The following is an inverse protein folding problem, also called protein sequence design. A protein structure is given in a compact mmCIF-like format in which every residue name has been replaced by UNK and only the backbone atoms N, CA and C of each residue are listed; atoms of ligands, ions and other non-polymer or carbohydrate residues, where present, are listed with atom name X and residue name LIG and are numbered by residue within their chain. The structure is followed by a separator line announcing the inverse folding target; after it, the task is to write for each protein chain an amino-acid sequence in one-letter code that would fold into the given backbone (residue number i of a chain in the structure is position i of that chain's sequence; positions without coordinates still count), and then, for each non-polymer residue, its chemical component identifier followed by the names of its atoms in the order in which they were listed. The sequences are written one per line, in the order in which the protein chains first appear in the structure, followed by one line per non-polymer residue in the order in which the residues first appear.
data_IF_304876615815
#
_entry.id   IF_304876615815
#
_cell.length_a   1.000
_cell.length_b   1.000
_cell.length_c   1.000
_cell.angle_alpha   90.00
_cell.angle_beta   90.00
_cell.angle_gamma   90.00
#
_symmetry.space_group_name_H-M   'P 1'
#
loop_
_entity.id
_entity.type
_entity.pdbx_description
1 polymer ?
#
# COMPACT_ATOMS: atom_id res chain seq x y z
N UNK A 1 -6.76 -19.98 -5.43
CA UNK A 1 -5.64 -19.30 -4.79
C UNK A 1 -6.55 -17.67 -5.35
N UNK A 2 -6.62 -16.83 -4.14
CA UNK A 2 -7.08 -15.32 -5.02
C UNK A 2 -5.53 -14.54 -4.91
N UNK A 3 -6.08 -13.03 -5.49
CA UNK A 3 -5.19 -12.64 -5.33
C UNK A 3 -4.59 -11.87 -4.62
N UNK A 4 -4.97 -11.77 -3.51
CA UNK A 4 -4.41 -11.30 -2.14
C UNK A 4 -3.46 -11.81 -1.71
N UNK A 5 -3.46 -13.81 -2.16
CA UNK A 5 -2.58 -14.42 -1.45
C UNK A 5 -1.75 -14.28 -2.40
N UNK A 6 -1.21 -14.16 -3.44
CA UNK A 6 -0.56 -14.64 -4.63
C UNK A 6 0.12 -12.84 -4.46
N UNK A 7 -0.16 -11.91 -4.25
CA UNK A 7 0.02 -10.61 -3.61
C UNK A 7 1.43 -10.80 -3.23
N UNK A 8 0.52 -11.19 -1.85
CA UNK A 8 1.37 -11.71 -0.47
C UNK A 8 2.96 -12.37 -0.60
N UNK A 9 2.13 -13.62 -1.40
CA UNK A 9 3.45 -14.46 -1.28
C UNK A 9 4.53 -14.19 -1.93
N UNK A 10 4.25 -13.31 -3.03
CA UNK A 10 5.44 -12.39 -3.79
C UNK A 10 6.13 -11.57 -3.21
N UNK A 11 5.57 -10.72 -2.12
CA UNK A 11 6.28 -9.90 -1.25
C UNK A 11 6.86 -10.39 -0.45
N UNK A 12 6.47 -11.78 0.40
CA UNK A 12 7.15 -12.42 1.19
C UNK A 12 8.91 -12.55 0.30
N UNK A 13 9.02 -12.72 -1.31
CA UNK A 13 10.01 -13.21 -1.67
C UNK A 13 11.41 -11.89 -1.92
N UNK A 14 10.48 -10.68 -1.47
CA UNK A 14 11.17 -9.27 -1.81
C UNK A 14 11.40 -8.34 -0.47
N UNK A 15 11.07 -8.89 0.74
CA UNK A 15 11.02 -8.28 1.98
C UNK A 15 11.53 -9.11 2.85
N UNK A 16 12.11 -8.35 3.59
CA UNK A 16 12.97 -9.16 5.09
C UNK A 16 12.66 -8.41 5.88
N UNK A 17 13.53 -8.58 7.43
CA UNK A 17 13.99 -8.22 8.56
C UNK A 17 14.42 -6.88 8.62
N UNK A 18 14.22 -5.95 8.96
CA UNK A 18 14.69 -4.82 8.53
C UNK A 18 14.17 -3.70 7.60
N UNK A 19 13.77 -3.72 6.96
CA UNK A 19 13.75 -3.37 5.42
C UNK A 19 12.79 -2.15 6.05
N UNK A 20 12.54 -1.35 5.08
CA UNK A 20 11.81 0.26 4.64
C UNK A 20 10.42 -0.29 3.71
N UNK A 21 9.44 -0.80 4.21
CA UNK A 21 8.30 -0.96 2.93
C UNK A 21 7.50 0.38 3.51
N UNK A 22 6.01 0.58 2.06
CA UNK A 22 5.40 1.31 1.88
C UNK A 22 3.86 0.89 1.66
N UNK A 23 2.70 1.16 2.53
CA UNK A 23 1.55 0.70 2.27
C UNK A 23 0.72 1.91 1.75
N UNK A 24 1.11 2.32 0.28
CA UNK A 24 0.18 3.24 -0.01
C UNK A 24 -0.81 3.61 -0.18
N UNK A 25 -1.78 2.65 -0.08
CA UNK A 25 -3.65 2.79 0.64
C UNK A 25 -3.53 1.94 2.08
N UNK A 26 -3.37 2.22 3.01
CA UNK A 26 -3.75 1.18 4.39
C UNK A 26 -4.85 0.96 4.46
N UNK A 27 -6.33 1.53 3.84
CA UNK A 27 -7.71 0.86 4.19
C UNK A 27 -7.51 0.57 5.67
N UNK A 28 -8.38 -0.88 5.62
CA UNK A 28 -8.11 -0.98 7.59
C UNK A 28 -6.99 -1.75 7.64
N UNK A 29 -5.97 -1.87 7.10
CA UNK A 29 -4.48 -2.09 8.15
C UNK A 29 -4.34 -3.66 7.40
N UNK A 30 -4.88 -4.42 7.22
CA UNK A 30 -4.14 -5.76 6.77
C UNK A 30 -3.34 -5.90 6.13
N UNK A 31 -3.06 -5.17 5.07
CA UNK A 31 -1.06 -4.83 4.87
C UNK A 31 -0.51 -4.27 5.22
N UNK A 32 -0.87 -2.99 5.96
CA UNK A 32 0.20 -2.94 6.88
C UNK A 32 0.73 -3.69 7.77
N UNK A 33 -0.22 -4.82 8.56
CA UNK A 33 -0.10 -5.46 9.30
C UNK A 33 1.01 -6.53 9.10
N UNK A 34 0.18 -7.08 7.80
CA UNK A 34 1.35 -7.89 6.91
C UNK A 34 2.65 -7.39 7.03
N UNK A 35 2.70 -6.18 6.06
CA UNK A 35 3.92 -5.84 6.05
C UNK A 35 5.12 -5.71 7.67
N UNK A 36 4.41 -5.58 8.47
CA UNK A 36 4.87 -5.43 9.85
C UNK A 36 5.32 -6.83 10.19
N UNK A 37 4.61 -7.54 9.90
CA UNK A 37 5.15 -8.97 10.22
C UNK A 37 6.52 -9.68 9.34
N UNK A 38 6.45 -9.07 8.49
CA UNK A 38 7.79 -9.13 7.63
C UNK A 38 9.03 -8.48 8.00
N UNK A 39 8.74 -7.01 8.24
CA UNK A 39 10.01 -5.84 8.54
C UNK A 39 10.31 -6.05 9.91
N UNK A 40 9.84 -7.04 11.06
CA UNK A 40 9.93 -7.14 12.42
C UNK A 40 10.13 -5.47 13.02
N UNK A 41 10.98 -5.64 14.13
CA UNK A 41 11.01 -4.55 15.05
C UNK A 41 12.28 -3.54 14.92
N UNK A 42 13.55 -4.31 13.58
CA UNK A 42 14.13 -3.49 13.22
C UNK A 42 14.02 -2.84 11.58
N UNK A 43 12.74 -3.12 11.29
CA UNK A 43 12.48 -2.34 9.82
C UNK A 43 11.50 -1.45 10.06
N UNK A 44 10.54 -0.57 9.41
CA UNK A 44 9.86 0.34 8.95
C UNK A 44 8.67 0.30 7.74
N UNK A 45 7.72 0.23 8.24
CA UNK A 45 6.43 0.90 7.46
C UNK A 45 6.05 1.73 7.55
N UNK A 46 6.00 2.20 6.49
CA UNK A 46 5.05 3.55 5.93
C UNK A 46 3.26 3.15 5.35
N UNK A 47 2.65 4.22 6.10
CA UNK A 47 1.48 3.49 5.06
C UNK A 47 0.74 5.03 5.13
N UNK A 48 -0.19 5.34 4.28
CA UNK A 48 -1.08 6.53 3.54
C UNK A 48 -2.47 6.12 3.56
N UNK A 49 -3.24 7.05 4.06
CA UNK A 49 -4.93 6.92 3.37
C UNK A 49 -5.05 8.33 3.46
N UNK A 50 -6.35 8.72 2.96
CA UNK A 50 -6.93 10.25 2.59
C UNK A 50 -8.12 9.72 3.84
N UNK A 51 -8.81 9.04 4.35
CA UNK A 51 -9.69 9.13 5.26
C UNK A 51 -9.63 8.65 6.49
N UNK A 52 -10.07 9.75 7.70
CA UNK A 52 -9.58 9.73 8.75
C UNK A 52 -10.17 8.31 9.37
N UNK A 53 -11.12 7.07 8.99
CA UNK A 53 -11.49 6.42 9.30
C UNK A 53 -10.83 4.87 9.20
N UNK A 54 -10.42 5.17 8.00
CA UNK A 54 -8.68 3.98 7.54
C UNK A 54 -7.58 4.22 8.09
N UNK A 55 -7.10 5.06 8.79
CA UNK A 55 -6.01 5.82 9.49
C UNK A 55 -6.36 5.42 11.08
N UNK A 56 -7.90 5.34 11.29
CA UNK A 56 -8.07 4.81 12.54
C UNK A 56 -7.92 2.79 12.76
N UNK A 57 -8.38 2.59 11.69
CA UNK A 57 -8.46 1.01 11.63
C UNK A 57 -7.52 0.68 11.80
N UNK A 58 -6.80 1.01 10.79
CA UNK A 58 -4.93 0.70 10.87
C UNK A 58 -4.51 0.74 11.94
N UNK A 59 -4.57 1.31 12.33
CA UNK A 59 -3.90 2.13 14.17
C UNK A 59 -4.68 1.36 15.16
N UNK A 60 -5.69 1.13 15.21
CA UNK A 60 -6.55 0.03 15.75
C UNK A 60 -5.97 -1.53 15.76
N UNK A 61 -5.56 -2.08 14.59
CA UNK A 61 -5.66 -3.18 13.95
C UNK A 61 -4.23 -3.39 14.39
N UNK A 62 -2.75 -2.17 14.39
CA UNK A 62 -1.81 -2.63 14.56
C UNK A 62 -1.40 -2.87 15.98
N UNK A 63 -2.37 -2.09 16.88
CA UNK A 63 -2.45 -2.14 18.59
C UNK A 63 -2.43 -3.38 18.99
N UNK A 64 -3.33 -3.94 18.17
CA UNK A 64 -4.26 -5.05 18.80
C UNK A 64 -2.84 -6.06 18.32
N UNK A 65 -2.43 -6.31 17.71
CA UNK A 65 -1.23 -7.07 17.37
C UNK A 65 -0.19 -6.70 18.00
N UNK A 66 0.15 -6.12 18.80
CA UNK A 66 1.73 -5.34 19.35
C UNK A 66 2.31 -5.17 17.80
N UNK A 67 1.89 -4.45 16.95
CA UNK A 67 2.73 -3.90 15.66
C UNK A 67 2.69 -2.52 16.20
N UNK A 68 3.22 -1.61 15.15
CA UNK A 68 3.68 -0.21 14.78
C UNK A 68 4.18 0.09 13.60
N UNK A 69 3.82 0.99 13.06
CA UNK A 69 4.14 1.80 11.56
C UNK A 69 3.58 3.25 11.41
N UNK A 70 4.52 3.84 10.80
CA UNK A 70 4.13 5.25 10.72
C UNK A 70 2.88 4.96 9.65
N UNK A 71 1.75 5.61 10.22
CA UNK A 71 0.09 5.56 9.83
C UNK A 71 0.25 7.26 9.42
N UNK A 72 -0.47 7.61 7.67
CA UNK A 72 -0.31 9.44 7.65
C UNK A 72 -1.57 9.61 7.12
N UNK A 73 -2.33 10.32 7.63
CA UNK A 73 -3.73 10.66 6.91
C UNK A 73 -3.45 11.76 5.78
N UNK A 74 -2.62 11.23 4.85
CA UNK A 74 -2.40 11.95 3.97
C UNK A 74 -2.01 11.34 2.34
N UNK A 75 -2.64 11.70 1.28
CA UNK A 75 -2.93 11.47 -0.17
C UNK A 75 -1.17 10.88 -0.33
N UNK A 76 -0.97 9.81 -0.59
CA UNK A 76 -0.03 8.42 -1.07
C UNK A 76 1.20 9.62 -2.20
N UNK A 77 0.61 10.20 -2.55
CA UNK A 77 0.95 11.34 -3.84
C UNK A 77 2.54 11.87 -2.73
N UNK A 78 2.67 12.17 -1.44
CA UNK A 78 3.49 12.56 -0.86
C UNK A 78 4.26 11.74 -0.24
N UNK A 79 4.08 10.65 -0.77
CA UNK A 79 5.05 9.56 0.11
C UNK A 79 6.83 9.87 0.16
N UNK A 80 7.07 10.50 -1.15
CA UNK A 80 8.38 10.91 -1.13
C UNK A 80 8.77 11.96 0.05
N UNK A 81 7.84 12.52 0.49
CA UNK A 81 8.71 13.08 2.01
C UNK A 81 9.04 12.28 3.11
N UNK A 82 8.58 10.94 3.15
CA UNK A 82 8.53 10.09 4.49
C UNK A 82 9.91 9.34 4.13
N UNK A 83 10.43 8.92 3.12
CA UNK A 83 11.51 7.99 2.27
C UNK A 83 12.82 8.57 1.71
N UNK A 84 13.38 7.90 2.18
CA UNK A 84 14.43 8.33 1.15
C UNK A 84 14.87 7.38 -0.33
N UNK A 85 15.07 7.80 -1.15
CA UNK A 85 15.50 7.49 -2.45
C UNK A 85 16.07 6.56 -2.66
N UNK A 86 16.17 5.44 -3.00
CA UNK A 86 16.70 4.31 -3.54
C UNK A 86 16.83 3.25 -1.98
N UNK A 87 15.63 3.60 -1.66
CA UNK A 87 15.75 2.92 0.60
C UNK A 87 14.77 2.20 0.39
N UNK A 88 13.55 1.95 -0.38
CA UNK A 88 12.43 1.44 0.11
C UNK A 88 12.37 -0.24 -0.94
N UNK A 89 12.40 -1.30 0.01
CA UNK A 89 12.20 -2.20 -0.60
C UNK A 89 10.56 -2.83 -1.29
N UNK A 90 9.68 -2.67 -0.92
CA UNK A 90 8.82 -3.10 -1.34
C UNK A 90 7.37 -1.50 -1.09
N UNK A 91 6.68 -1.34 -2.42
CA UNK A 91 5.01 -0.29 -2.66
C UNK A 91 4.17 -1.08 -2.65
N UNK A 92 3.42 -1.15 -1.68
CA UNK A 92 1.85 -1.52 -2.35
C UNK A 92 0.78 -0.84 -2.24
N UNK A 93 0.22 -1.12 -3.31
CA UNK A 93 -0.94 -0.47 -3.88
C UNK A 93 -2.33 -0.91 -3.94
N UNK A 94 -3.35 -1.02 -3.37
CA UNK A 94 -4.29 -1.92 -3.55
C UNK A 94 -6.03 -0.66 -3.99
N UNK A 95 -5.85 -0.57 -5.35
CA UNK A 95 -6.59 0.33 -5.45
C UNK A 95 -8.12 0.10 -5.54
N UNK A 96 -9.30 0.46 -5.24
CA UNK A 96 -10.43 -0.05 -5.50
C UNK A 96 -11.60 1.37 -5.72
N UNK A 97 -11.87 1.05 -6.47
CA UNK A 97 -12.90 2.17 -7.80
C UNK A 97 -14.15 1.87 -7.11
N UNK A 98 -14.90 2.57 -7.23
CA UNK A 98 -16.69 2.89 -6.69
C UNK A 98 -17.17 2.91 -7.87
N UNK A 99 -18.32 1.90 -8.29
CA UNK A 99 -18.68 2.04 -9.60
C UNK A 99 -19.61 3.37 -9.88
N UNK A 100 -19.80 3.92 -8.89
CA UNK A 100 -20.64 5.23 -9.19
C UNK A 100 -19.62 6.59 -8.81
N UNK A 101 -18.62 6.15 -8.63
CA UNK A 101 -17.10 7.10 -8.48
C UNK A 101 -16.06 8.13 -9.65
N UNK A 102 -17.49 8.66 -10.48
CA UNK A 102 -16.99 9.18 -11.36
C UNK A 102 -15.80 9.73 -11.26
N UNK A 103 -15.98 10.85 -10.95
CA UNK A 103 -15.08 12.48 -10.43
C UNK A 103 -14.19 11.78 -9.50
N UNK A 104 -14.59 11.36 -8.24
CA UNK A 104 -13.55 10.53 -7.45
C UNK A 104 -12.54 10.06 -8.36
N UNK A 105 -12.86 9.08 -9.25
CA UNK A 105 -12.07 7.82 -10.05
C UNK A 105 -10.90 8.95 -10.59
N UNK A 106 -11.47 9.81 -11.01
CA UNK A 106 -10.18 10.84 -11.85
C UNK A 106 -9.45 11.52 -11.11
N UNK A 107 -9.93 12.00 -10.33
CA UNK A 107 -8.86 12.90 -9.30
C UNK A 107 -8.29 11.41 -8.31
N UNK A 108 -8.47 10.19 -7.98
CA UNK A 108 -7.88 9.13 -7.70
C UNK A 108 -6.72 8.66 -8.64
N UNK A 109 -7.06 8.52 -9.58
CA UNK A 109 -6.28 8.28 -10.98
C UNK A 109 -4.94 9.37 -10.84
N UNK A 110 -4.92 10.44 -10.72
CA UNK A 110 -3.92 11.68 -11.14
C UNK A 110 -2.77 11.58 -9.17
N UNK A 111 -3.40 11.45 -8.69
CA UNK A 111 -2.59 11.08 -7.38
C UNK A 111 -2.02 9.38 -7.32
N UNK A 112 -2.88 8.71 -7.91
CA UNK A 112 -2.04 7.62 -8.19
C UNK A 112 -0.80 7.19 -8.93
N UNK A 113 -1.09 8.01 -9.95
CA UNK A 113 -0.03 8.28 -10.70
C UNK A 113 1.22 9.08 -10.61
N UNK A 114 0.86 10.22 -9.90
CA UNK A 114 1.98 10.61 -9.15
C UNK A 114 2.51 9.98 -8.43
N UNK A 115 2.00 8.83 -6.74
CA UNK A 115 2.41 8.04 -6.15
C UNK A 115 3.46 7.17 -6.98
N UNK A 116 3.14 6.81 -8.06
CA UNK A 116 3.89 5.60 -8.80
C UNK A 116 4.54 6.35 -8.70
N UNK A 117 4.59 7.63 -9.62
CA UNK A 117 6.49 8.05 -9.95
C UNK A 117 7.14 7.98 -9.09
N UNK A 118 6.66 9.08 -8.09
CA UNK A 118 7.31 9.24 -6.79
C UNK A 118 7.84 7.77 -6.53
N UNK A 119 7.02 6.97 -6.11
CA UNK A 119 7.29 5.46 -5.57
C UNK A 119 8.65 5.07 -6.20
N UNK A 120 8.59 4.88 -7.59
CA UNK A 120 10.01 4.67 -8.52
C UNK A 120 11.21 4.98 -7.80
N UNK A 121 11.10 6.39 -7.38
CA UNK A 121 12.09 6.86 -7.64
C UNK A 121 13.04 6.53 -5.89
N UNK A 122 11.89 5.76 -4.77
CA UNK A 122 12.16 5.45 -3.68
C UNK A 122 12.53 3.86 -3.55
N UNK A 123 11.73 3.28 -4.72
CA UNK A 123 13.14 1.75 -4.47
C UNK A 123 14.10 1.57 -4.39
N UNK A 124 14.80 0.92 -3.92
CA UNK A 124 15.86 0.45 -3.98
C UNK A 124 15.88 -0.66 -5.36
N UNK A 125 17.50 -0.86 -5.53
CA UNK A 125 17.64 -1.54 -6.92
C UNK A 125 16.84 -3.07 -6.44
N UNK A 126 16.04 -3.64 -7.12
CA UNK A 126 15.52 -4.67 -6.94
C UNK A 126 14.12 -5.03 -5.75
N UNK A 127 14.05 -3.75 -5.49
CA UNK A 127 12.68 -3.45 -5.07
C UNK A 127 11.50 -3.57 -6.05
N UNK A 128 10.45 -3.69 -5.46
CA UNK A 128 9.11 -4.21 -5.75
C UNK A 128 7.83 -3.39 -5.44
N UNK A 129 7.39 -2.88 -6.40
CA UNK A 129 6.07 -2.49 -6.42
C UNK A 129 4.63 -2.97 -6.88
N UNK A 130 3.85 -3.34 -5.90
CA UNK A 130 2.82 -4.02 -6.08
C UNK A 130 1.07 -2.96 -6.66
N UNK A 131 0.77 -3.01 -7.28
CA UNK A 131 -0.40 -2.12 -7.85
C UNK A 131 -1.43 -3.38 -8.41
N UNK A 132 -2.60 -3.26 -7.56
CA UNK A 132 -3.58 -4.21 -7.59
C UNK A 132 -4.90 -3.01 -7.44
N UNK A 133 -5.76 -3.58 -8.41
CA UNK A 133 -7.00 -2.67 -8.87
C UNK A 133 -8.46 -3.80 -8.87
N UNK A 134 -9.20 -2.84 -8.14
CA UNK A 134 -10.38 -3.84 -8.35
C UNK A 134 -11.75 -3.35 -8.69
N UNK A 135 -12.67 -3.50 -8.89
CA UNK A 135 -14.13 -2.62 -8.94
C UNK A 135 -15.47 -2.53 -7.92
N UNK A 136 -16.28 -2.13 -7.57
CA UNK A 136 -17.12 -2.25 -6.84
C UNK A 136 -17.15 -3.74 -5.83
N UNK A 137 -16.32 -4.59 -5.81
CA UNK A 137 -16.37 -5.70 -4.55
C UNK A 137 -16.13 -7.21 -5.32
N UNK A 138 -17.16 -7.00 -6.37
CA UNK A 138 -17.73 -8.86 -6.58
C UNK A 138 -17.19 -8.62 -7.72
N UNK A 139 -17.25 -8.26 -9.17
CA UNK A 139 -16.76 -8.39 -10.58
C UNK A 139 -15.26 -7.80 -10.29
N UNK A 140 -14.45 -7.41 -9.66
CA UNK A 140 -13.30 -6.34 -10.05
C UNK A 140 -12.37 -7.13 -10.59
N UNK A 141 -11.99 -8.58 -10.28
CA UNK A 141 -11.42 -9.46 -10.99
C UNK A 141 -11.11 -9.69 -12.48
N UNK A 142 -12.53 -9.36 -12.72
CA UNK A 142 -12.79 -9.54 -14.22
C UNK A 142 -11.51 -8.16 -15.04
N UNK A 143 -11.92 -6.76 -14.42
CA UNK A 143 -11.57 -6.07 -14.91
C UNK A 143 -10.16 -5.58 -14.87
N UNK A 144 -9.67 -6.33 -13.94
CA UNK A 144 -7.56 -6.52 -13.60
C UNK A 144 -7.51 -6.77 -14.50
N UNK A 145 -7.68 -7.68 -15.64
CA UNK A 145 -7.61 -8.64 -16.73
C UNK A 145 -6.66 -7.14 -17.83
N UNK A 146 -7.41 -6.32 -18.02
CA UNK A 146 -7.28 -5.38 -18.77
C UNK A 146 -6.48 -4.37 -18.54
N UNK A 147 -5.81 -4.90 -17.35
CA UNK A 147 -4.50 -4.06 -16.82
C UNK A 147 -3.57 -4.35 -17.47
#
# INVERSE_FOLDING_TARGET
MNALTIVHETIRKFVGAGDVVIDATAGRGYDTSFLCSLVGDSGKVISFDVQKDAVDSTENLLKSRGQSADVHLESHENMTKYAVEDSVSCIVFNLGYLPSGDHSVFTHAESTIKAIEGGLGLLKKGGLMCVSVYYGGDSGYEERDAL
#
